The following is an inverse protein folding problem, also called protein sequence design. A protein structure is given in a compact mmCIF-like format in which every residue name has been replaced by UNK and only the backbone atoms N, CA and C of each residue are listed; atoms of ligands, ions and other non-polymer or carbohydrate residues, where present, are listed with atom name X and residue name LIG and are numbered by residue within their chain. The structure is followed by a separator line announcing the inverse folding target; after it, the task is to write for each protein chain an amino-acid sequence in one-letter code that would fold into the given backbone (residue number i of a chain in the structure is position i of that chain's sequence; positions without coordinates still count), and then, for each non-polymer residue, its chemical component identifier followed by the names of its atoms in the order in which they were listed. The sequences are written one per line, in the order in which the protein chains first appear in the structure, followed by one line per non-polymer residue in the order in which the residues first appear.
data_IF_635563085487
#
_entry.id   IF_635563085487
#
_cell.length_a   1.000
_cell.length_b   1.000
_cell.length_c   1.000
_cell.angle_alpha   90.00
_cell.angle_beta   90.00
_cell.angle_gamma   90.00
#
_symmetry.space_group_name_H-M   'P 1'
#
loop_
_entity.id
_entity.type
_entity.pdbx_description
1 polymer ?
#
# COMPACT_ATOMS: atom_id res chain seq x y z
N UNK A 1 -7.42 -20.18 -3.15
CA UNK A 1 -7.24 -19.19 -4.60
C UNK A 1 -8.36 -18.54 -4.50
N UNK A 2 -9.25 -18.51 -2.90
CA UNK A 2 -10.48 -17.95 -2.47
C UNK A 2 -9.97 -16.02 -2.56
N UNK A 3 -8.45 -15.49 -1.61
CA UNK A 3 -8.33 -14.82 -1.52
C UNK A 3 -8.34 -13.51 -3.03
N UNK A 4 -7.69 -13.44 -3.93
CA UNK A 4 -8.41 -12.79 -5.12
C UNK A 4 -10.34 -12.61 -5.26
N UNK A 5 -10.63 -13.86 -5.13
CA UNK A 5 -11.72 -13.93 -5.32
C UNK A 5 -12.52 -13.33 -4.61
N UNK A 6 -12.59 -13.45 -3.23
CA UNK A 6 -13.11 -12.79 -2.20
C UNK A 6 -12.74 -11.02 -2.11
N UNK A 7 -11.92 -10.68 -2.37
CA UNK A 7 -11.30 -9.00 -2.92
C UNK A 7 -12.06 -9.12 -3.96
N UNK A 8 -12.12 -9.93 -4.77
CA UNK A 8 -12.84 -9.82 -5.94
C UNK A 8 -14.47 -10.70 -5.78
N UNK A 9 -15.01 -10.16 -5.18
CA UNK A 9 -16.58 -10.30 -4.63
C UNK A 9 -17.14 -11.80 -5.10
N UNK A 10 -16.75 -12.67 -5.69
CA UNK A 10 -17.07 -14.04 -6.47
C UNK A 10 -17.06 -15.46 -5.51
N UNK A 11 -16.55 -14.78 -4.33
CA UNK A 11 -16.37 -16.06 -2.75
C UNK A 11 -17.19 -14.63 -1.66
N UNK A 12 -18.24 -15.36 -1.11
CA UNK A 12 -18.86 -15.07 0.05
C UNK A 12 -18.17 -14.90 0.90
N UNK A 13 -18.22 -14.07 1.97
CA UNK A 13 -17.64 -14.29 3.34
C UNK A 13 -17.50 -16.20 3.70
N UNK A 14 -18.05 -16.52 3.96
CA UNK A 14 -18.61 -18.01 4.63
C UNK A 14 -17.97 -19.14 3.71
N UNK A 15 -18.19 -18.61 2.45
CA UNK A 15 -16.96 -19.55 1.81
C UNK A 15 -15.06 -19.30 1.35
N UNK A 16 -15.25 -17.93 1.60
CA UNK A 16 -13.39 -17.86 2.11
C UNK A 16 -13.47 -18.43 3.03
N UNK A 17 -14.33 -17.91 4.38
CA UNK A 17 -13.64 -18.68 5.69
C UNK A 17 -13.67 -20.42 5.74
N UNK A 18 -14.64 -21.10 4.96
CA UNK A 18 -14.43 -22.32 4.64
C UNK A 18 -12.95 -23.00 4.41
N UNK A 19 -12.82 -22.45 3.15
CA UNK A 19 -11.28 -22.65 2.32
C UNK A 19 -10.56 -22.32 3.06
N UNK A 20 -10.21 -21.33 3.49
CA UNK A 20 -9.26 -21.01 5.09
C UNK A 20 -9.06 -21.88 5.76
N UNK A 21 -10.30 -22.07 6.40
CA UNK A 21 -9.89 -23.69 7.27
C UNK A 21 -9.39 -24.53 7.07
N UNK A 22 -10.16 -25.13 5.36
CA UNK A 22 -9.53 -26.16 5.09
C UNK A 22 -7.71 -25.97 5.08
N UNK A 23 -7.23 -25.10 4.82
CA UNK A 23 -6.46 -24.69 4.96
C UNK A 23 -5.00 -24.80 5.98
N UNK A 24 -5.88 -24.83 6.95
CA UNK A 24 -5.31 -24.63 8.69
C UNK A 24 -5.17 -23.78 8.76
N UNK A 25 -6.06 -22.13 8.05
CA UNK A 25 -5.56 -20.95 8.69
C UNK A 25 -6.38 -20.32 9.23
N UNK A 26 -6.57 -19.23 10.49
CA UNK A 26 -7.29 -18.92 10.93
C UNK A 26 -7.94 -17.57 10.37
N UNK A 27 -9.19 -17.35 9.47
CA UNK A 27 -9.52 -16.08 8.86
C UNK A 27 -9.80 -15.34 9.62
N UNK A 28 -9.62 -13.51 8.78
CA UNK A 28 -10.43 -12.67 9.74
C UNK A 28 -11.66 -13.02 10.27
N UNK A 29 -12.32 -11.61 11.17
CA UNK A 29 -13.42 -12.05 11.35
C UNK A 29 -14.50 -11.60 10.66
N UNK A 30 -15.74 -12.03 10.81
CA UNK A 30 -16.60 -11.72 9.35
C UNK A 30 -17.08 -10.21 9.83
N UNK A 31 -16.78 -9.27 10.61
CA UNK A 31 -17.21 -7.97 10.50
C UNK A 31 -16.23 -7.24 9.87
N UNK A 32 -14.91 -7.70 10.18
CA UNK A 32 -13.54 -7.11 9.51
C UNK A 32 -13.37 -7.23 7.92
N UNK A 33 -13.77 -8.59 7.35
CA UNK A 33 -14.09 -8.73 5.96
C UNK A 33 -15.17 -7.97 5.40
N UNK A 34 -15.95 -7.93 5.96
CA UNK A 34 -17.35 -6.84 5.42
C UNK A 34 -17.19 -5.47 5.54
N UNK A 35 -16.41 -5.20 6.44
CA UNK A 35 -15.86 -3.57 6.55
C UNK A 35 -14.89 -3.29 5.71
N UNK A 36 -14.23 -4.41 5.19
CA UNK A 36 -13.00 -4.37 4.19
C UNK A 36 -13.84 -3.79 2.52
N UNK A 37 -15.02 -5.45 2.29
CA UNK A 37 -15.65 -5.24 1.28
C UNK A 37 -16.68 -4.22 0.86
N UNK A 38 -16.82 -3.37 2.02
CA UNK A 38 -17.84 -2.15 2.06
C UNK A 38 -17.28 -0.97 1.28
N UNK A 39 -16.10 -0.64 1.86
CA UNK A 39 -14.83 0.00 2.05
C UNK A 39 -14.43 0.51 0.43
N UNK A 40 -14.06 -1.01 -0.03
CA UNK A 40 -13.92 -1.71 -1.62
C UNK A 40 -15.02 -0.85 -2.67
N UNK A 41 -16.37 -0.91 -2.13
CA UNK A 41 -17.28 -0.83 -2.97
C UNK A 41 -17.96 0.40 -2.70
N UNK A 42 -18.17 0.98 -1.60
CA UNK A 42 -18.20 2.56 -1.57
C UNK A 42 -17.51 3.25 -1.98
N UNK A 43 -16.16 3.11 -2.29
CA UNK A 43 -14.77 4.05 -2.43
C UNK A 43 -13.94 3.87 -3.81
N UNK A 44 -14.73 2.82 -4.40
CA UNK A 44 -14.17 2.19 -5.84
C UNK A 44 -13.02 1.81 -5.87
N UNK A 45 -11.97 1.49 -5.13
CA UNK A 45 -10.65 1.06 -4.33
C UNK A 45 -10.05 0.27 -5.28
N UNK A 46 -9.08 0.87 -5.93
CA UNK A 46 -8.18 -0.05 -6.95
C UNK A 46 -7.18 -0.46 -6.25
N UNK A 47 -5.99 -1.44 -6.75
CA UNK A 47 -4.61 -1.31 -6.12
C UNK A 47 -3.93 -0.38 -7.07
N UNK A 48 -3.18 0.47 -6.07
CA UNK A 48 -2.10 1.27 -6.54
C UNK A 48 -1.23 1.31 -6.59
N UNK A 49 -0.38 0.72 -5.60
CA UNK A 49 1.29 0.46 -5.56
C UNK A 49 1.23 -1.15 -4.23
N UNK A 50 2.52 -1.36 -4.52
CA UNK A 50 3.16 -2.86 -3.87
C UNK A 50 4.47 -2.27 -3.47
N UNK A 51 4.28 -2.49 -2.06
CA UNK A 51 5.79 -2.58 -1.32
C UNK A 51 6.28 -4.18 -0.98
N UNK A 52 7.62 -4.05 -1.53
CA UNK A 52 8.45 -5.19 -1.35
C UNK A 52 9.59 -4.80 -0.12
N UNK A 53 9.86 -5.32 0.66
CA UNK A 53 11.11 -5.53 1.31
C UNK A 53 11.56 -6.84 2.02
N UNK A 54 12.77 -7.03 2.57
CA UNK A 54 13.08 -7.99 3.34
C UNK A 54 13.09 -7.64 5.13
N UNK A 55 12.13 -8.37 5.59
CA UNK A 55 12.08 -7.86 6.94
C UNK A 55 13.41 -8.64 7.91
N UNK A 56 13.57 -8.13 9.45
CA UNK A 56 14.13 -8.79 10.16
C UNK A 56 13.37 -8.66 11.29
N UNK A 57 13.33 -9.83 12.36
CA UNK A 57 12.55 -9.27 13.46
C UNK A 57 13.44 -9.41 14.81
N UNK A 58 13.35 -8.91 15.62
CA UNK A 58 14.21 -9.04 16.81
C UNK A 58 13.37 -8.45 18.29
N UNK A 59 13.55 -9.75 18.76
CA UNK A 59 12.37 -9.84 20.31
C UNK A 59 13.11 -11.24 20.97
N UNK A 60 13.36 -10.41 22.08
CA UNK A 60 13.60 -11.62 23.19
C UNK A 60 12.26 -12.17 23.58
N UNK A 61 12.88 -13.62 23.79
CA UNK A 61 11.56 -15.05 24.61
C UNK A 61 11.17 -14.46 25.60
N UNK A 62 10.30 -14.23 25.94
CA UNK A 62 9.43 -14.08 27.40
C UNK A 62 9.49 -12.55 27.50
N UNK A 63 10.55 -12.03 26.97
CA UNK A 63 10.19 -10.31 27.54
C UNK A 63 10.34 -9.44 26.28
N UNK A 64 8.96 -8.64 26.43
CA UNK A 64 8.10 -8.04 25.33
C UNK A 64 8.48 -6.52 25.75
N UNK A 65 9.53 -6.22 26.28
CA UNK A 65 10.39 -4.65 26.64
C UNK A 65 9.99 -4.02 25.48
N UNK A 66 10.91 -4.68 24.63
CA UNK A 66 11.18 -4.25 22.79
C UNK A 66 11.05 -5.23 22.22
N UNK A 67 10.47 -4.66 20.90
CA UNK A 67 10.87 -5.81 19.34
C UNK A 67 11.01 -4.58 18.62
N UNK A 68 12.13 -4.92 17.98
CA UNK A 68 12.45 -4.32 16.84
C UNK A 68 12.27 -4.79 14.93
N UNK A 69 11.68 -4.38 14.02
CA UNK A 69 11.58 -4.64 12.79
C UNK A 69 12.56 -4.06 12.00
N UNK A 70 13.34 -4.60 11.27
CA UNK A 70 14.12 -3.84 10.43
C UNK A 70 14.11 -4.18 8.93
N UNK A 71 13.27 -3.48 7.85
CA UNK A 71 13.27 -3.74 6.28
C UNK A 71 14.11 -2.92 5.75
N UNK A 72 14.62 -4.13 4.93
CA UNK A 72 15.69 -3.57 4.02
C UNK A 72 15.42 -3.69 2.65
N UNK A 73 15.85 -3.24 1.28
CA UNK A 73 16.05 -3.33 0.39
C UNK A 73 14.12 -3.04 -0.08
N UNK A 74 13.43 -2.29 0.56
CA UNK A 74 12.54 -1.76 0.48
C UNK A 74 12.22 -0.95 -1.25
N UNK A 75 11.30 -1.43 -2.10
CA UNK A 75 11.30 -1.07 -3.21
C UNK A 75 9.48 -0.64 -3.19
N UNK A 76 9.10 0.48 -4.04
CA UNK A 76 7.73 0.53 -4.51
C UNK A 76 7.16 0.16 -5.91
N UNK A 77 6.44 -0.96 -6.15
CA UNK A 77 6.36 -1.32 -7.99
C UNK A 77 4.54 -0.54 -7.91
N UNK A 78 4.40 0.06 -9.22
CA UNK A 78 3.08 0.55 -9.46
C UNK A 78 1.98 -0.50 -9.92
N UNK A 79 0.72 -0.68 -9.13
CA UNK A 79 -0.48 -1.45 -9.51
C UNK A 79 -1.46 -0.85 -10.44
N UNK A 80 -1.24 0.15 -11.01
CA UNK A 80 -2.66 0.70 -11.91
C UNK A 80 -3.26 -0.24 -12.92
N UNK A 81 -2.11 -1.41 -13.39
CA UNK A 81 -2.27 -1.93 -14.52
C UNK A 81 -2.08 -3.33 -14.58
N UNK A 82 -3.06 -3.49 -13.29
CA UNK A 82 -3.40 -4.87 -12.96
C UNK A 82 -4.55 -6.03 -13.71
N UNK A 83 -3.94 -6.87 -14.24
CA UNK A 83 -4.62 -7.80 -15.53
C UNK A 83 -5.99 -8.15 -14.83
N UNK A 84 -7.32 -8.08 -15.95
CA UNK A 84 -8.36 -8.21 -14.90
C UNK A 84 -8.55 -9.53 -14.21
N UNK A 85 -9.11 -9.67 -13.61
CA UNK A 85 -9.63 -10.50 -12.52
C UNK A 85 -7.92 -10.95 -11.77
N UNK A 86 -7.47 -9.96 -11.21
CA UNK A 86 -5.60 -10.18 -10.53
C UNK A 86 -6.19 -8.76 -9.38
N UNK A 87 -5.45 -9.19 -8.47
CA UNK A 87 -5.70 -8.51 -7.40
C UNK A 87 -3.94 -7.90 -7.59
N UNK A 88 -3.06 -8.44 -7.83
CA UNK A 88 -1.97 -7.45 -7.77
C UNK A 88 -1.05 -7.92 -9.12
N UNK A 89 -0.01 -7.21 -9.75
CA UNK A 89 0.25 -7.25 -11.08
C UNK A 89 1.53 -8.33 -10.40
N UNK A 90 1.70 -9.40 -11.18
CA UNK A 90 3.12 -10.67 -11.28
C UNK A 90 4.23 -10.24 -12.32
N UNK A 91 4.29 -9.07 -12.41
CA UNK A 91 5.36 -8.50 -13.12
C UNK A 91 6.57 -8.04 -12.09
N UNK A 92 7.81 -9.35 -13.02
CA UNK A 92 8.98 -9.48 -12.29
C UNK A 92 9.43 -8.40 -11.60
N UNK A 93 9.81 -8.05 -10.46
CA UNK A 93 10.67 -6.54 -10.04
C UNK A 93 11.70 -6.13 -11.00
N UNK A 94 11.85 -7.01 -11.94
CA UNK A 94 13.27 -5.93 -12.30
C UNK A 94 13.08 -4.80 -13.60
N UNK A 95 11.41 -4.42 -14.26
CA UNK A 95 11.17 -3.72 -15.33
C UNK A 95 10.30 -2.53 -14.57
N UNK A 96 9.77 -2.29 -13.33
CA UNK A 96 9.32 -1.17 -12.95
C UNK A 96 9.20 -0.56 -11.60
N UNK A 97 10.37 -1.17 -11.05
CA UNK A 97 10.15 -0.50 -9.34
C UNK A 97 11.03 0.51 -9.02
N UNK A 98 10.93 1.27 -8.01
CA UNK A 98 11.67 2.47 -7.80
C UNK A 98 12.00 2.38 -6.05
N UNK A 99 13.60 2.17 -6.01
CA UNK A 99 13.85 1.38 -4.71
C UNK A 99 14.05 2.90 -3.54
N UNK A 100 13.74 2.52 -2.70
CA UNK A 100 13.81 3.71 -1.78
C UNK A 100 15.09 3.51 -0.64
N UNK A 101 15.82 4.63 -0.88
CA UNK A 101 17.43 4.69 -0.55
C UNK A 101 17.48 4.23 1.18
N UNK A 102 16.75 4.25 2.08
CA UNK A 102 16.92 3.67 3.32
C UNK A 102 16.20 2.34 3.97
N UNK A 103 17.06 1.94 4.69
CA UNK A 103 16.59 0.92 5.27
C UNK A 103 15.01 1.42 6.19
N UNK A 104 13.94 0.74 7.27
CA UNK A 104 13.36 1.43 7.74
C UNK A 104 13.28 0.70 9.24
N UNK A 105 13.71 1.26 10.29
CA UNK A 105 13.77 0.66 11.67
C UNK A 105 12.00 0.91 12.53
N UNK A 106 11.59 -0.12 12.79
CA UNK A 106 10.64 -0.13 13.60
C UNK A 106 10.43 -0.63 15.11
N UNK A 107 10.56 0.92 16.01
CA UNK A 107 11.13 0.18 17.35
C UNK A 107 9.32 -0.03 17.94
N UNK A 108 8.91 -1.34 18.96
CA UNK A 108 8.38 -1.23 19.73
C UNK A 108 8.78 -1.76 21.25
N UNK A 109 8.14 -0.51 21.77
CA UNK A 109 8.29 -0.63 23.42
C UNK A 109 6.52 -0.81 23.93
N UNK A 110 6.41 -2.03 24.76
CA UNK A 110 5.33 -2.29 25.80
C UNK A 110 5.83 -0.99 26.91
N UNK A 111 4.85 -0.79 27.79
CA UNK A 111 4.60 0.43 28.48
C UNK A 111 5.97 0.49 30.10
N UNK A 112 6.75 0.57 29.53
CA UNK A 112 7.75 0.59 30.32
C UNK A 112 8.20 1.37 30.71
N UNK A 113 7.92 2.36 32.08
CA UNK A 113 8.18 3.80 32.15
C UNK A 113 9.89 4.45 31.37
N UNK A 114 10.35 3.60 31.51
CA UNK A 114 11.98 3.88 31.04
C UNK A 114 12.43 2.92 30.06
N UNK A 115 13.13 3.12 28.84
CA UNK A 115 13.57 2.16 27.92
C UNK A 115 14.66 1.58 27.65
N UNK A 116 15.40 0.74 28.00
CA UNK A 116 16.77 -0.03 28.02
C UNK A 116 17.29 0.78 27.71
N UNK A 117 18.66 1.28 28.29
CA UNK A 117 19.79 2.42 27.61
C UNK A 117 20.39 2.22 26.46
N UNK A 118 20.27 0.94 26.13
CA UNK A 118 20.61 0.33 24.40
C UNK A 118 19.90 0.62 23.77
N UNK A 119 18.61 1.08 23.66
CA UNK A 119 17.58 1.21 22.67
C UNK A 119 18.28 3.01 22.36
N UNK A 120 18.25 3.78 23.71
CA UNK A 120 18.44 5.07 23.83
C UNK A 120 19.63 5.39 22.74
N UNK A 121 20.62 4.57 23.18
CA UNK A 121 21.75 4.83 22.40
C UNK A 121 21.88 4.80 20.69
N UNK A 122 21.13 3.47 20.81
CA UNK A 122 21.07 2.69 19.04
C UNK A 122 20.07 4.20 18.41
N UNK A 123 19.14 4.51 19.07
CA UNK A 123 17.73 5.53 18.65
C UNK A 123 19.11 7.01 18.45
N UNK A 124 20.02 7.30 19.50
CA UNK A 124 20.98 8.46 18.90
C UNK A 124 21.73 8.00 18.31
N UNK A 125 22.13 7.14 17.59
CA UNK A 125 23.25 6.88 16.69
C UNK A 125 23.29 7.38 15.06
N UNK A 126 24.31 7.98 14.96
CA UNK A 126 24.72 8.51 13.24
C UNK A 126 23.96 7.83 12.18
N UNK A 127 23.52 6.49 12.01
CA UNK A 127 23.34 5.70 11.43
C UNK A 127 21.21 5.67 11.44
N UNK A 128 20.90 6.35 12.44
CA UNK A 128 19.44 6.07 12.93
C UNK A 128 18.92 7.72 12.41
N UNK A 129 18.01 8.14 11.94
CA UNK A 129 17.34 9.14 11.70
C UNK A 129 16.04 8.92 12.01
N UNK A 130 15.32 9.74 13.06
CA UNK A 130 13.89 9.45 13.49
C UNK A 130 12.78 10.15 12.44
N UNK A 131 12.11 9.57 12.35
CA UNK A 131 10.90 9.40 11.55
C UNK A 131 9.49 9.65 12.20
N UNK A 132 8.99 10.27 12.57
CA UNK A 132 7.35 9.98 13.08
C UNK A 132 6.28 9.69 12.39
N UNK A 133 5.89 8.55 12.97
CA UNK A 133 4.05 7.98 11.54
C UNK A 133 4.91 7.88 10.12
N UNK A 134 5.75 7.65 10.06
CA UNK A 134 6.82 7.26 8.59
C UNK A 134 5.94 6.17 7.96
N UNK A 135 5.07 6.09 6.75
CA UNK A 135 3.85 5.37 6.11
C UNK A 135 4.85 4.80 4.79
N UNK A 136 5.02 4.02 4.83
CA UNK A 136 5.44 3.32 3.27
C UNK A 136 4.78 3.25 2.09
N UNK A 137 3.72 3.31 2.61
CA UNK A 137 2.38 3.66 1.62
C UNK A 137 2.86 5.19 1.08
N UNK A 138 2.50 6.42 1.74
CA UNK A 138 2.94 7.41 1.28
C UNK A 138 4.02 8.01 1.01
N UNK A 139 5.14 7.16 0.92
CA UNK A 139 6.39 7.46 0.95
C UNK A 139 6.35 6.49 -0.97
N UNK A 140 5.92 5.55 -1.18
CA UNK A 140 5.36 4.59 -2.02
C UNK A 140 4.89 5.61 -3.24
N UNK A 141 3.96 5.92 -2.79
CA UNK A 141 2.38 6.95 -3.03
C UNK A 141 3.38 8.41 -3.95
N UNK A 142 3.98 8.48 -2.85
CA UNK A 142 5.04 10.05 -3.31
C UNK A 142 5.96 10.04 -4.47
N UNK A 143 6.48 8.93 -4.37
CA UNK A 143 7.63 8.37 -5.32
C UNK A 143 7.39 8.04 -6.95
N UNK A 144 6.19 7.15 -6.99
CA UNK A 144 5.76 6.22 -8.05
C UNK A 144 4.42 7.48 -8.55
N UNK A 145 3.88 8.72 -8.03
CA UNK A 145 2.81 9.24 -8.55
C UNK A 145 2.52 10.59 -7.48
N UNK A 146 3.93 11.27 -7.71
CA UNK A 146 4.11 12.60 -7.49
C UNK A 146 2.80 13.94 -8.25
N UNK A 147 2.94 13.22 -9.23
CA UNK A 147 2.18 14.40 -10.26
C UNK A 147 0.70 14.70 -9.90
N UNK A 148 -0.20 13.35 -9.36
CA UNK A 148 -1.20 13.05 -8.51
C UNK A 148 -1.71 13.65 -6.85
N UNK A 149 -0.08 13.63 -6.36
CA UNK A 149 -0.41 14.04 -4.94
C UNK A 149 -0.71 15.56 -4.31
N UNK A 150 -1.24 15.74 -3.89
CA UNK A 150 -1.52 17.03 -3.79
C UNK A 150 -0.84 17.63 -2.28
N UNK A 151 -0.47 16.75 -1.54
CA UNK A 151 0.24 16.93 -0.53
C UNK A 151 1.49 15.58 -0.08
N UNK A 152 2.71 16.52 -0.02
CA UNK A 152 3.75 15.32 0.38
C UNK A 152 3.77 15.16 2.15
N UNK A 153 4.04 13.91 2.17
CA UNK A 153 4.34 13.54 3.80
C UNK A 153 5.74 14.62 4.33
N UNK A 154 5.35 15.00 5.66
CA UNK A 154 6.26 16.06 6.49
C UNK A 154 7.81 15.55 6.46
N UNK A 155 7.73 14.15 6.53
CA UNK A 155 9.49 13.88 6.51
C UNK A 155 10.17 13.54 5.19
N UNK A 156 9.46 14.41 4.37
CA UNK A 156 10.40 13.97 2.88
C UNK A 156 11.29 15.06 2.93
N UNK A 157 10.77 16.17 3.12
CA UNK A 157 12.48 17.14 2.92
C UNK A 157 13.42 16.65 3.58
N UNK A 158 13.50 16.39 4.76
CA UNK A 158 14.40 15.50 6.16
C UNK A 158 14.76 14.13 4.96
N UNK A 159 14.37 13.84 4.47
CA UNK A 159 14.79 12.37 4.70
C UNK A 159 15.02 11.92 2.64
N UNK A 160 14.67 12.35 2.08
CA UNK A 160 15.27 12.60 0.68
C UNK A 160 15.85 13.80 0.26
N UNK A 161 16.88 14.03 -0.72
CA UNK A 161 17.62 15.66 -0.90
C UNK A 161 16.99 15.10 -2.53
N UNK A 162 16.65 13.80 -3.30
CA UNK A 162 16.14 13.93 -4.58
C UNK A 162 15.16 14.57 -4.96
N UNK A 163 13.90 13.60 -3.79
CA UNK A 163 12.39 14.23 -3.63
C UNK A 163 12.39 15.68 -3.09
N UNK A 164 13.57 16.29 -2.55
CA UNK A 164 13.41 17.84 -2.20
C UNK A 164 13.07 18.55 -3.53
N UNK A 165 13.87 18.14 -4.38
CA UNK A 165 13.51 18.67 -6.08
C UNK A 165 12.16 18.83 -6.70
N UNK A 166 10.91 17.53 -6.33
CA UNK A 166 9.73 17.70 -6.76
C UNK A 166 8.94 18.71 -5.32
N UNK A 167 9.14 18.70 -4.38
CA UNK A 167 8.76 19.64 -3.67
C UNK A 167 9.11 21.65 -4.68
N UNK A 168 9.81 21.60 -5.30
CA UNK A 168 10.38 23.25 -6.16
C UNK A 168 9.28 23.03 -7.31
N UNK A 169 9.08 21.56 -8.02
CA UNK A 169 8.29 22.16 -8.86
C UNK A 169 6.89 21.85 -8.70
N UNK A 170 6.50 21.69 -6.60
CA UNK A 170 5.03 21.22 -6.77
C UNK A 170 4.49 22.74 -6.51
N UNK A 171 4.15 23.52 -7.23
CA UNK A 171 3.27 24.38 -7.02
C UNK A 171 1.73 24.15 -6.86
N UNK A 172 1.53 24.67 -5.54
CA UNK A 172 0.34 24.41 -4.93
C UNK A 172 -0.94 24.62 -5.72
N UNK A 173 -0.54 25.42 -6.78
CA UNK A 173 -2.22 26.30 -7.50
C UNK A 173 -2.11 26.01 -8.45
N UNK A 174 -1.46 25.28 -9.30
CA UNK A 174 -2.13 25.39 -11.10
C UNK A 174 -1.50 23.70 -11.85
N UNK A 175 -2.40 22.60 -11.09
CA UNK A 175 -2.77 21.29 -11.98
C UNK A 175 -4.35 21.59 -12.38
N UNK A 176 -4.53 21.96 -13.48
CA UNK A 176 -5.90 21.62 -14.02
C UNK A 176 -5.66 19.73 -14.24
N UNK A 177 -6.43 19.27 -13.41
CA UNK A 177 -6.42 17.80 -13.75
C UNK A 177 -7.97 18.15 -14.60
N UNK A 178 -7.69 17.77 -15.68
CA UNK A 178 -8.72 17.24 -16.01
C UNK A 178 -9.87 16.78 -15.58
N UNK A 179 -11.24 17.31 -14.52
CA UNK A 179 -12.65 16.56 -14.01
C UNK A 179 -13.27 15.47 -15.15
N UNK A 180 -12.40 14.25 -15.23
CA UNK A 180 -12.86 12.87 -16.34
C UNK A 180 -13.98 12.85 -15.16
N UNK A 181 -14.83 13.05 -15.96
CA UNK A 181 -16.36 12.68 -14.72
C UNK A 181 -15.76 11.15 -14.54
N UNK A 182 -16.04 10.81 -12.99
CA UNK A 182 -16.50 9.68 -13.29
C UNK A 182 -17.88 9.31 -13.30
N UNK A 183 -18.63 8.75 -14.28
CA UNK A 183 -20.13 8.99 -14.68
C UNK A 183 -20.89 8.27 -13.34
N UNK A 184 -21.71 8.76 -12.80
CA UNK A 184 -22.38 8.43 -11.95
C UNK A 184 -23.29 8.07 -12.00
N UNK A 185 -24.29 7.71 -13.31
CA UNK A 185 -25.53 7.69 -13.88
C UNK A 185 -25.24 6.05 -14.68
N UNK A 186 -23.82 5.31 -14.67
CA UNK A 186 -24.01 3.71 -14.98
C UNK A 186 -24.23 3.13 -14.30
N UNK A 187 -25.10 3.24 -13.68
CA UNK A 187 -26.04 2.23 -12.00
C UNK A 187 -27.19 1.76 -12.96
N UNK A 188 -27.23 0.33 -13.31
CA UNK A 188 -28.65 -0.76 -12.66
C UNK A 188 -27.96 -1.53 -11.45
N UNK A 189 -29.39 -1.98 -10.75
CA UNK A 189 -28.53 -3.20 -9.73
C UNK A 189 -27.83 -4.06 -9.93
N UNK A 190 -26.96 -4.31 -9.26
CA UNK A 190 -25.76 -4.84 -8.90
C UNK A 190 -24.54 -4.62 -9.96
N UNK A 191 -23.99 -4.71 -8.10
CA UNK A 191 -22.30 -4.28 -8.31
C UNK A 191 -21.35 -5.17 -8.91
N UNK A 192 -20.95 -4.15 -10.27
CA UNK A 192 -20.16 -4.52 -11.53
C UNK A 192 -18.58 -4.87 -10.94
N UNK A 193 -17.88 -5.79 -10.35
CA UNK A 193 -16.75 -5.15 -9.99
C UNK A 193 -15.84 -5.19 -10.57
N UNK A 194 -14.92 -3.96 -10.12
CA UNK A 194 -13.33 -3.85 -11.03
C UNK A 194 -12.86 -4.98 -11.25
N UNK A 195 -12.74 -6.42 -10.91
CA UNK A 195 -12.39 -6.89 -11.99
C UNK A 195 -12.76 -7.42 -13.46
N UNK A 196 -13.97 -7.10 -13.32
CA UNK A 196 -14.78 -7.75 -14.44
C UNK A 196 -14.87 -6.39 -15.52
N UNK A 197 -14.82 -4.93 -15.27
CA UNK A 197 -14.28 -3.94 -16.06
C UNK A 197 -13.56 -3.94 -17.44
N UNK A 198 -13.28 -4.66 -18.37
CA UNK A 198 -12.48 -4.28 -18.59
C UNK A 198 -13.06 -5.40 -20.52
N UNK A 199 -14.30 -5.48 -20.55
CA UNK A 199 -14.68 -5.31 -22.00
C UNK A 199 -15.50 -4.36 -23.09
N UNK A 200 -15.31 -3.05 -22.39
CA UNK A 200 -16.39 -1.81 -23.11
C UNK A 200 -15.32 -0.71 -23.38
N UNK A 201 -13.53 -0.91 -23.33
CA UNK A 201 -13.18 0.56 -23.83
C UNK A 201 -12.51 -0.03 -25.20
N UNK A 202 -12.72 -0.16 -25.87
CA UNK A 202 -11.93 -0.20 -27.14
C UNK A 202 -11.65 -0.83 -28.03
N UNK A 203 -12.48 -1.22 -28.98
CA UNK A 203 -12.56 -1.85 -30.31
C UNK A 203 -13.53 -0.40 -31.52
N UNK A 204 -12.31 0.28 -31.94
CA UNK A 204 -13.00 1.15 -32.47
C UNK A 204 -11.43 2.68 -32.66
N UNK A 205 -10.68 2.51 -33.78
CA UNK A 205 -10.86 2.44 -35.33
C UNK A 205 -9.19 3.09 -35.61
N UNK A 206 -9.09 2.45 -36.53
CA UNK A 206 -7.77 3.43 -37.09
C UNK A 206 -8.37 3.43 -38.60
N UNK A 207 -8.39 4.62 -39.25
CA UNK A 207 -9.14 5.04 -40.64
C UNK A 207 -8.55 4.82 -41.91
N UNK A 208 -9.28 4.45 -42.71
CA UNK A 208 -9.88 4.73 -43.98
C UNK A 208 -8.87 3.11 -44.63
#
# INVERSE_FOLDING_TARGET
KAFPLFLAGGCTTPQFQQEAAGLGARPPSLAAMEAVHSAIAANDLWPLLKTTFMRMSFALPGDRRVALNFDCNVAFQTQWNVAPGHWCSDVPAKESHVHFPYACLEVKTERVAVPPIWLHRLLRSEGVQEVPLFSKFLQGTAMLHSDRVRTLPDWLPNVDPALAQLMNTFTPDHVDVPDVPIDPQEGPAGIVPWWQRSATLGHTAMPT
#
